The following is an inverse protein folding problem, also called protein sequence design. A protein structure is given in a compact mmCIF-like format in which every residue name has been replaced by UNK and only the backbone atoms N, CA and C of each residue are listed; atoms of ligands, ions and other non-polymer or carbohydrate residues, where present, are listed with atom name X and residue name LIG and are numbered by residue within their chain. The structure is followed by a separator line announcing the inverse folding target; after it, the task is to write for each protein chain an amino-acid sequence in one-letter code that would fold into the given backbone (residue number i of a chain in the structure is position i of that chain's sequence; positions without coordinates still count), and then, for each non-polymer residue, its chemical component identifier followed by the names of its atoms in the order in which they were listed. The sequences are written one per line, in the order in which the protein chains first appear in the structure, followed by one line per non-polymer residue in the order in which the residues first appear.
data_IF_561740521074
#
_entry.id   IF_561740521074
#
_cell.length_a   1.000
_cell.length_b   1.000
_cell.length_c   1.000
_cell.angle_alpha   90.00
_cell.angle_beta   90.00
_cell.angle_gamma   90.00
#
_symmetry.space_group_name_H-M   'P 1'
#
loop_
_entity.id
_entity.type
_entity.pdbx_description
1 polymer ?
#
# COMPACT_ATOMS: atom_id res chain seq x y z
N UNK A 1 -31.97 14.23 8.11
CA UNK A 1 -31.26 13.69 9.12
C UNK A 1 -29.68 13.87 8.06
N UNK A 2 -28.97 14.64 8.88
CA UNK A 2 -27.49 15.05 8.70
C UNK A 2 -27.03 13.80 8.50
N UNK A 3 -25.89 13.94 7.51
CA UNK A 3 -25.00 12.63 7.59
C UNK A 3 -24.13 13.36 8.35
N UNK A 4 -23.32 12.24 9.40
CA UNK A 4 -22.42 12.77 10.24
C UNK A 4 -21.16 12.43 9.76
N UNK A 5 -20.45 13.50 10.03
CA UNK A 5 -19.28 13.65 9.44
C UNK A 5 -18.29 11.87 9.29
N UNK A 6 -18.14 11.87 8.20
CA UNK A 6 -16.84 10.46 8.07
C UNK A 6 -15.59 10.61 8.65
N UNK A 7 -15.13 10.39 9.23
CA UNK A 7 -13.68 10.34 10.35
C UNK A 7 -12.88 10.49 9.14
N UNK A 8 -12.36 11.81 9.30
CA UNK A 8 -11.43 12.57 8.24
C UNK A 8 -10.10 12.32 8.10
N UNK A 9 -9.20 11.74 8.90
CA UNK A 9 -8.57 11.26 8.96
C UNK A 9 -7.66 10.13 8.25
N UNK A 10 -8.54 9.35 7.75
CA UNK A 10 -8.27 8.12 7.09
C UNK A 10 -8.24 7.70 6.25
N UNK A 11 -9.31 8.08 5.03
CA UNK A 11 -9.30 8.13 3.78
C UNK A 11 -9.01 9.92 3.19
N UNK A 12 -7.86 9.38 2.04
CA UNK A 12 -7.58 10.66 1.63
C UNK A 12 -8.12 10.64 0.06
N UNK A 13 -8.90 11.51 -0.48
CA UNK A 13 -9.48 11.31 -1.48
C UNK A 13 -8.53 12.79 -2.52
N UNK A 14 -8.13 11.51 -3.28
CA UNK A 14 -6.39 12.31 -4.04
C UNK A 14 -7.41 12.42 -5.62
N UNK A 15 -7.56 13.92 -5.57
CA UNK A 15 -7.91 14.43 -6.85
C UNK A 15 -7.11 13.99 -8.39
N UNK A 16 -7.42 13.96 -9.28
CA UNK A 16 -6.79 13.60 -10.67
C UNK A 16 -5.65 13.77 -11.05
N UNK A 17 -4.54 12.87 -11.20
CA UNK A 17 -3.95 13.51 -12.15
C UNK A 17 -3.75 12.10 -13.57
N UNK A 18 -3.92 12.15 -14.49
CA UNK A 18 -4.02 11.13 -15.46
C UNK A 18 -2.87 10.30 -16.07
N UNK A 19 -1.56 11.29 -16.05
CA UNK A 19 -0.65 11.74 -17.25
C UNK A 19 0.50 10.77 -16.81
N UNK A 20 0.98 10.02 -15.44
CA UNK A 20 2.33 9.26 -15.75
C UNK A 20 2.39 8.15 -15.15
N UNK A 21 1.32 7.02 -14.99
CA UNK A 21 1.23 6.30 -14.64
C UNK A 21 1.71 5.23 -15.55
N UNK A 22 1.93 5.13 -16.96
CA UNK A 22 1.49 4.60 -18.24
C UNK A 22 2.81 3.69 -18.39
N UNK A 23 3.52 3.71 -17.71
CA UNK A 23 5.23 2.86 -18.02
C UNK A 23 5.26 1.92 -16.40
N UNK A 24 4.37 1.45 -15.44
CA UNK A 24 4.13 1.07 -14.41
C UNK A 24 3.93 -0.56 -14.58
N UNK A 25 4.21 -1.54 -14.93
CA UNK A 25 4.30 -3.06 -14.65
C UNK A 25 2.62 -3.47 -13.41
N UNK A 26 2.87 -2.63 -12.69
CA UNK A 26 2.01 -2.66 -11.36
C UNK A 26 0.72 -1.97 -11.64
N UNK A 27 0.67 -0.63 -12.77
CA UNK A 27 -0.29 0.13 -12.87
C UNK A 27 -1.01 -0.51 -13.81
N UNK A 28 -0.76 -1.38 -15.11
CA UNK A 28 -1.05 -2.71 -16.07
C UNK A 28 -1.81 -3.55 -15.20
N UNK A 29 -1.26 -4.42 -14.10
CA UNK A 29 -1.76 -5.32 -13.56
C UNK A 29 -2.75 -4.81 -12.70
N UNK A 30 -3.17 -3.62 -12.06
CA UNK A 30 -3.95 -3.05 -11.36
C UNK A 30 -4.99 -2.45 -12.09
N UNK A 31 -4.86 -1.79 -13.59
CA UNK A 31 -5.73 -2.03 -14.17
C UNK A 31 -6.38 -2.96 -15.33
N UNK A 32 -6.22 -4.40 -15.37
CA UNK A 32 -6.52 -5.47 -16.06
C UNK A 32 -7.54 -6.43 -14.78
N UNK A 33 -7.38 -6.07 -13.48
CA UNK A 33 -8.40 -6.48 -12.59
C UNK A 33 -9.11 -5.49 -12.19
N UNK A 34 -9.42 -3.68 -12.59
CA UNK A 34 -10.26 -3.10 -12.48
C UNK A 34 -11.47 -3.00 -13.78
N UNK A 35 -10.54 -3.94 -15.01
CA UNK A 35 -11.71 -3.89 -16.12
C UNK A 35 -12.64 -5.07 -15.90
N UNK A 36 -11.29 -6.29 -15.16
CA UNK A 36 -12.71 -7.25 -14.95
C UNK A 36 -13.79 -7.36 -13.95
N UNK A 37 -13.93 -5.87 -13.14
CA UNK A 37 -14.61 -5.61 -11.77
C UNK A 37 -15.72 -4.32 -12.68
N UNK A 38 -15.75 -3.90 -13.44
CA UNK A 38 -16.16 -2.80 -14.02
C UNK A 38 -17.64 -2.80 -14.20
N UNK A 39 -18.12 -4.28 -13.87
CA UNK A 39 -19.48 -4.45 -14.02
C UNK A 39 -20.30 -4.28 -12.41
N UNK A 40 -19.97 -3.63 -11.39
CA UNK A 40 -20.76 -3.37 -10.44
C UNK A 40 -20.73 -2.08 -9.72
N UNK A 41 -22.02 -1.91 -9.02
CA UNK A 41 -22.10 -0.37 -8.48
C UNK A 41 -21.91 -0.32 -7.05
N UNK A 42 -20.41 0.00 -7.11
CA UNK A 42 -19.87 0.44 -5.42
C UNK A 42 -18.67 1.42 -6.09
N UNK A 43 -18.09 2.07 -5.40
CA UNK A 43 -17.14 3.07 -5.05
C UNK A 43 -15.79 1.72 -5.04
N UNK A 44 -14.46 2.12 -6.17
CA UNK A 44 -13.63 0.99 -5.75
C UNK A 44 -12.52 1.75 -5.06
N UNK A 45 -11.95 0.84 -4.45
CA UNK A 45 -10.69 1.12 -3.56
C UNK A 45 -9.46 0.13 -3.55
N UNK A 46 -8.39 0.79 -3.29
CA UNK A 46 -7.12 0.48 -3.18
C UNK A 46 -6.43 0.82 -1.94
N UNK A 47 -5.70 -0.27 -1.33
CA UNK A 47 -5.15 -0.32 -0.26
C UNK A 47 -4.01 -0.22 -0.55
N UNK A 48 -3.19 0.48 0.26
CA UNK A 48 -1.79 0.54 0.70
C UNK A 48 -1.42 0.62 1.64
N UNK A 49 -0.09 -0.59 1.64
CA UNK A 49 0.51 -0.09 3.29
C UNK A 49 1.60 0.51 3.30
N UNK A 50 2.65 1.44 3.81
CA UNK A 50 3.81 1.54 4.09
C UNK A 50 4.84 0.93 5.02
N UNK A 51 5.83 0.45 4.38
CA UNK A 51 6.43 0.32 5.79
C UNK A 51 8.28 -0.26 5.53
N UNK A 52 9.34 -0.42 6.74
CA UNK A 52 9.86 -0.78 6.40
C UNK A 52 10.33 -2.20 5.96
N UNK A 53 9.18 -3.52 6.53
CA UNK A 53 9.60 -4.80 6.18
C UNK A 53 10.84 -5.51 6.06
N UNK A 54 11.50 -5.37 7.07
CA UNK A 54 12.91 -5.33 7.50
C UNK A 54 12.91 -6.59 8.65
N UNK A 55 12.69 -7.77 8.39
CA UNK A 55 11.91 -8.63 7.22
C UNK A 55 10.16 -8.26 7.48
N UNK A 56 10.21 -8.81 6.10
CA UNK A 56 8.15 -9.09 6.05
C UNK A 56 7.84 -10.46 6.94
N UNK A 57 6.92 -10.16 7.50
CA UNK A 57 6.40 -11.27 8.42
C UNK A 57 4.79 -11.65 8.01
N UNK A 58 4.27 -12.52 7.92
CA UNK A 58 2.45 -13.04 8.21
C UNK A 58 1.91 -12.07 8.32
N UNK A 59 2.05 -11.27 9.68
CA UNK A 59 1.18 -10.29 9.86
C UNK A 59 0.63 -8.85 8.79
N UNK A 60 1.43 -8.79 7.93
CA UNK A 60 1.74 -7.81 7.30
C UNK A 60 0.28 -7.93 6.06
N UNK A 61 0.55 -9.20 5.89
CA UNK A 61 -0.23 -10.29 4.68
C UNK A 61 -1.56 -9.96 5.46
N UNK A 62 -1.96 -10.35 6.51
CA UNK A 62 -3.13 -10.56 7.17
C UNK A 62 -3.83 -8.90 7.62
N UNK A 63 -3.08 -8.12 7.67
CA UNK A 63 -3.31 -6.59 7.81
C UNK A 63 -3.70 -6.36 6.72
N UNK A 64 -3.16 -6.79 6.07
CA UNK A 64 -4.27 -6.16 4.55
C UNK A 64 -5.23 -6.90 4.06
N UNK A 65 -4.96 -8.43 4.27
CA UNK A 65 -6.99 -8.68 4.56
C UNK A 65 -8.42 -8.48 5.37
N UNK A 66 -7.66 -7.98 6.49
CA UNK A 66 -8.60 -7.69 7.42
C UNK A 66 -8.87 -5.87 7.02
N UNK A 67 -7.75 -5.62 6.61
CA UNK A 67 -8.48 -4.25 6.40
C UNK A 67 -9.35 -4.55 4.78
N UNK A 68 -9.17 -5.10 4.19
CA UNK A 68 -10.35 -5.03 2.54
C UNK A 68 -11.59 -5.76 3.37
N UNK A 69 -11.73 -6.64 3.92
CA UNK A 69 -12.83 -7.49 4.82
C UNK A 69 -13.62 -6.14 5.38
N UNK A 70 -12.62 -5.54 6.17
CA UNK A 70 -13.83 -4.03 7.39
C UNK A 70 -13.93 -3.11 6.01
N UNK A 71 -13.29 -2.93 4.79
CA UNK A 71 -13.67 -1.74 3.71
C UNK A 71 -14.71 -2.38 3.00
N UNK A 72 -14.89 -3.75 2.96
CA UNK A 72 -15.81 -4.08 1.57
C UNK A 72 -16.99 -4.39 2.96
N UNK A 73 -17.07 -5.01 3.84
CA UNK A 73 -18.38 -5.50 4.44
C UNK A 73 -18.76 -4.37 5.76
N UNK A 74 -17.83 -3.34 6.08
CA UNK A 74 -18.40 -2.09 6.86
C UNK A 74 -18.51 -0.85 6.21
N UNK A 75 -17.33 -0.66 5.25
CA UNK A 75 -17.60 1.06 4.32
C UNK A 75 -18.21 1.04 3.33
N UNK A 76 -18.62 -0.38 2.76
CA UNK A 76 -19.05 -0.52 1.39
C UNK A 76 -18.46 -0.64 0.42
N UNK A 77 -16.98 -0.36 0.43
CA UNK A 77 -15.96 0.02 -0.80
C UNK A 77 -15.58 -1.59 -1.52
N UNK A 78 -15.73 -1.40 -2.86
CA UNK A 78 -15.35 -2.65 -3.86
C UNK A 78 -13.66 -2.41 -3.68
N UNK A 79 -13.22 -2.93 -2.67
CA UNK A 79 -11.52 -3.18 -2.35
C UNK A 79 -11.16 -3.83 -4.24
N UNK A 80 -10.30 -3.77 -5.19
CA UNK A 80 -9.95 -4.14 -6.02
C UNK A 80 -8.68 -4.84 -6.10
N UNK A 81 -7.58 -4.19 -5.20
CA UNK A 81 -6.21 -4.84 -5.30
C UNK A 81 -5.83 -4.11 -3.63
N UNK A 82 -4.66 -5.31 -3.25
CA UNK A 82 -3.66 -4.32 -2.32
C UNK A 82 -2.42 -3.92 -2.54
N UNK A 83 -1.56 -2.82 -2.22
CA UNK A 83 0.18 -2.62 -2.82
C UNK A 83 0.53 -2.78 -0.97
N UNK A 84 1.75 -3.16 -1.03
CA UNK A 84 2.81 -3.34 -0.45
C UNK A 84 3.88 -2.25 -0.75
N UNK A 85 4.11 -1.15 -0.22
CA UNK A 85 5.58 -0.40 -0.47
C UNK A 85 6.60 -0.36 0.84
N UNK A 86 7.88 -1.17 0.31
CA UNK A 86 8.75 -1.11 1.36
C UNK A 86 8.85 0.65 1.21
N UNK A 87 9.51 1.03 1.85
CA UNK A 87 10.02 2.56 2.55
C UNK A 87 11.42 2.53 1.68
N UNK A 88 12.13 3.83 1.82
CA UNK A 88 13.22 3.79 0.87
C UNK A 88 14.44 3.74 2.57
N UNK A 89 15.71 3.06 2.07
CA UNK A 89 16.52 2.39 2.72
C UNK A 89 16.88 3.50 3.66
N UNK A 90 17.04 5.16 3.36
CA UNK A 90 17.46 5.81 4.21
C UNK A 90 16.65 6.29 5.38
N UNK A 91 15.48 5.94 5.26
CA UNK A 91 14.17 5.65 6.23
C UNK A 91 14.38 4.67 7.20
N UNK A 92 14.64 3.62 6.76
CA UNK A 92 15.07 2.11 7.18
C UNK A 92 16.79 2.57 8.47
N UNK A 93 17.22 3.02 7.89
CA UNK A 93 18.98 3.27 8.45
C UNK A 93 18.44 4.22 9.45
N UNK A 94 17.68 5.75 9.12
CA UNK A 94 17.29 5.94 10.24
C UNK A 94 16.75 5.96 11.60
N UNK A 95 15.82 4.53 11.17
CA UNK A 95 15.24 4.34 12.23
C UNK A 95 16.05 2.82 13.01
N UNK A 96 16.92 1.91 12.29
CA UNK A 96 17.96 1.38 12.70
C UNK A 96 19.09 2.15 13.45
N UNK A 97 19.70 2.97 13.10
CA UNK A 97 20.46 3.77 13.88
C UNK A 97 20.57 3.73 15.42
N UNK A 98 18.89 4.20 16.27
CA UNK A 98 18.84 4.28 17.20
C UNK A 98 18.97 3.17 18.01
N UNK A 99 19.45 2.05 17.40
CA UNK A 99 19.39 0.91 18.43
C UNK A 99 20.60 0.40 18.38
N UNK A 100 21.69 1.02 18.00
CA UNK A 100 23.14 0.54 17.80
C UNK A 100 23.01 -1.20 16.56
N UNK A 101 21.93 -1.28 15.84
CA UNK A 101 21.60 -2.27 14.89
C UNK A 101 22.11 -2.20 13.84
N UNK A 102 22.56 -1.45 13.26
CA UNK A 102 23.38 -0.95 11.81
C UNK A 102 23.47 -2.36 11.29
N UNK A 103 24.19 -3.24 11.53
CA UNK A 103 24.44 -4.53 11.00
C UNK A 103 23.14 -5.31 10.32
N UNK A 104 22.44 -4.99 11.07
CA UNK A 104 20.93 -5.61 10.75
C UNK A 104 20.23 -5.14 9.61
N UNK A 105 20.92 -4.36 9.23
CA UNK A 105 20.04 -3.43 7.72
C UNK A 105 19.72 -4.13 6.82
N UNK A 106 18.42 -4.83 6.04
CA UNK A 106 17.93 -5.47 5.00
C UNK A 106 18.16 -4.74 3.88
N UNK A 107 19.02 -4.79 3.19
CA UNK A 107 19.03 -3.87 1.39
C UNK A 107 17.66 -4.52 1.10
N UNK A 108 17.34 -3.00 0.09
CA UNK A 108 15.95 -2.78 -0.49
C UNK A 108 15.88 -4.04 -1.68
N UNK A 109 16.68 -4.27 -1.66
CA UNK A 109 16.84 -5.70 -3.11
C UNK A 109 15.99 -6.80 -2.64
N UNK A 110 16.46 -7.03 -0.67
CA UNK A 110 15.94 -8.22 0.00
C UNK A 110 14.85 -7.91 0.28
N UNK A 111 14.31 -6.99 0.53
CA UNK A 111 12.97 -6.40 1.41
C UNK A 111 11.92 -6.53 -0.04
N UNK A 112 12.42 -6.07 -1.29
CA UNK A 112 11.33 -6.08 -2.37
C UNK A 112 11.00 -7.85 -2.79
N UNK A 113 12.60 -8.47 -2.73
CA UNK A 113 11.86 -10.14 -2.90
C UNK A 113 11.72 -10.96 -1.91
N UNK A 114 12.28 -11.14 -0.44
CA UNK A 114 10.78 -11.39 0.42
C UNK A 114 9.64 -11.03 0.38
N UNK A 115 8.95 -9.74 -0.26
CA UNK A 115 7.94 -9.09 0.11
C UNK A 115 7.22 -9.79 -1.18
N UNK A 116 7.47 -9.78 -2.72
CA UNK A 116 7.57 -10.95 -3.66
C UNK A 116 7.18 -12.00 -3.57
N UNK A 117 7.82 -12.87 -2.70
CA UNK A 117 7.33 -14.23 -2.39
C UNK A 117 6.20 -14.00 -1.21
N UNK A 118 5.91 -12.93 -0.18
CA UNK A 118 5.48 -13.20 0.89
C UNK A 118 3.52 -12.77 -0.46
N UNK A 119 3.75 -12.18 -0.76
CA UNK A 119 2.02 -12.13 -1.79
C UNK A 119 1.91 -13.18 -2.72
N UNK A 120 2.85 -14.01 -3.48
CA UNK A 120 2.54 -15.01 -4.49
C UNK A 120 1.62 -15.44 -4.31
N UNK A 121 0.90 -16.15 -2.92
CA UNK A 121 0.21 -17.36 -2.83
C UNK A 121 -1.33 -16.59 -2.05
N UNK A 122 -1.60 -15.06 -2.28
CA UNK A 122 -2.66 -14.59 -1.74
C UNK A 122 -4.00 -14.69 -2.51
N UNK A 123 -5.17 -15.33 -1.74
CA UNK A 123 -5.83 -15.48 -2.13
C UNK A 123 -6.64 -14.21 -2.86
N UNK A 124 -6.29 -13.05 -3.34
CA UNK A 124 -6.71 -11.89 -3.91
C UNK A 124 -5.73 -10.83 -4.60
N UNK A 125 -5.72 -9.95 -5.17
CA UNK A 125 -4.81 -8.99 -5.90
C UNK A 125 -4.12 -8.41 -4.87
N UNK A 126 -2.93 -8.89 -4.47
CA UNK A 126 -1.96 -8.07 -3.25
C UNK A 126 -0.53 -7.92 -4.75
N UNK A 127 -0.35 -6.75 -4.22
CA UNK A 127 1.10 -6.39 -5.23
C UNK A 127 2.12 -5.88 -4.50
N UNK A 128 2.92 -5.65 -5.00
CA UNK A 128 4.37 -4.82 -4.09
C UNK A 128 4.80 -3.59 -5.07
N UNK A 129 5.12 -2.60 -4.75
CA UNK A 129 5.33 -1.51 -5.58
C UNK A 129 6.55 -1.37 -5.12
N UNK A 130 7.68 -1.05 -6.10
CA UNK A 130 9.30 -0.71 -5.67
C UNK A 130 9.67 0.40 -5.87
N UNK A 131 8.92 1.45 -5.61
CA UNK A 131 8.22 3.28 -6.06
C UNK A 131 9.03 3.55 -5.26
N UNK A 132 8.89 3.43 -3.54
CA UNK A 132 8.91 4.16 -2.49
C UNK A 132 10.71 3.68 -2.31
N UNK A 133 10.81 2.49 -2.45
CA UNK A 133 12.00 2.35 -2.28
C UNK A 133 13.15 2.78 -3.13
N UNK A 134 13.01 2.52 -4.65
CA UNK A 134 14.06 3.25 -5.36
C UNK A 134 14.23 4.35 -5.11
N UNK A 135 13.24 5.35 -4.23
CA UNK A 135 13.78 7.01 -3.87
C UNK A 135 14.78 6.90 -2.97
N UNK A 136 15.98 7.97 -3.43
CA UNK A 136 17.31 8.15 -2.98
C UNK A 136 16.53 8.77 -1.54
N UNK A 137 15.70 8.95 -1.07
CA UNK A 137 15.36 10.13 0.17
C UNK A 137 14.01 9.83 0.65
N UNK A 138 13.38 9.83 1.98
CA UNK A 138 12.69 9.65 3.16
C UNK A 138 11.45 10.57 1.78
N UNK A 139 10.72 9.68 1.71
CA UNK A 139 9.67 9.83 0.31
C UNK A 139 8.51 10.46 2.20
N UNK A 140 7.74 11.40 2.19
CA UNK A 140 6.08 11.54 2.75
C UNK A 140 5.13 10.69 2.28
N UNK A 141 4.33 10.31 3.22
CA UNK A 141 3.16 9.33 2.82
C UNK A 141 2.04 9.98 1.73
N UNK A 142 1.74 11.37 2.04
CA UNK A 142 1.35 11.48 1.12
C UNK A 142 1.32 11.81 -0.50
N UNK A 143 2.81 11.26 -0.36
CA UNK A 143 3.37 11.45 -1.77
C UNK A 143 3.59 9.85 -2.38
N UNK A 144 3.33 9.06 -1.31
CA UNK A 144 3.39 7.31 -2.06
C UNK A 144 1.56 7.35 -2.58
N UNK A 145 0.75 7.88 -1.94
CA UNK A 145 -0.65 7.79 -2.16
C UNK A 145 -1.07 8.85 -3.49
N UNK A 146 -0.08 8.98 -4.44
CA UNK A 146 -0.12 10.28 -5.21
C UNK A 146 -0.46 9.30 -6.68
N UNK A 147 -1.26 8.01 -6.47
CA UNK A 147 -1.78 7.07 -7.98
C UNK A 147 -3.02 7.49 -8.67
N UNK A 148 -3.10 7.24 -9.87
CA UNK A 148 -4.60 7.35 -10.40
C UNK A 148 -5.54 7.55 -10.03
N UNK A 149 -6.68 7.24 -10.18
CA UNK A 149 -8.22 7.58 -9.58
C UNK A 149 -8.82 6.51 -8.53
N UNK A 150 -8.22 6.17 -7.55
CA UNK A 150 -8.59 5.58 -6.82
C UNK A 150 -9.16 5.87 -5.42
N UNK A 151 -9.49 5.75 -4.49
CA UNK A 151 -9.56 5.87 -2.81
C UNK A 151 -8.63 4.86 -2.19
N UNK A 152 -7.98 5.71 -1.63
CA UNK A 152 -6.63 5.14 -1.40
C UNK A 152 -6.75 5.18 0.40
N UNK A 153 -7.48 3.96 0.36
CA UNK A 153 -7.47 3.52 2.01
C UNK A 153 -5.99 3.46 2.60
N UNK A 154 -5.42 4.44 3.30
CA UNK A 154 -4.19 4.16 3.58
C UNK A 154 -4.38 3.62 5.04
N UNK A 155 -3.38 2.68 5.27
CA UNK A 155 -3.11 1.60 6.43
C UNK A 155 -2.42 1.96 7.35
N UNK A 156 -2.11 1.92 8.57
CA UNK A 156 -1.09 2.71 9.89
C UNK A 156 0.02 1.86 9.45
N UNK A 157 1.21 1.83 9.74
CA UNK A 157 2.18 1.33 10.09
C UNK A 157 2.79 0.71 11.12
N UNK A 158 3.03 -1.02 10.69
CA UNK A 158 2.55 -1.95 11.69
C UNK A 158 3.33 -1.62 12.99
N UNK A 159 3.85 0.25 13.43
CA UNK A 159 4.71 0.42 14.37
C UNK A 159 4.07 1.12 15.51
N UNK A 160 2.42 1.25 15.33
CA UNK A 160 1.69 2.00 15.94
C UNK A 160 0.08 1.50 16.70
N UNK A 161 0.33 -0.02 16.16
CA UNK A 161 -0.60 -1.44 17.06
C UNK A 161 -0.59 -1.41 18.49
#
# INVERSE_FOLDING_TARGET
MARESRDSERVVDIGLAKEKCMEDPLAEKIFDVIHRKDQRNGELALLISTGSFAPVHIMHVRMMESARKFATQQLGYDVVAGILSPSAEAYVEKKLTKHDCKSTLISNVHRLAMLQLAVQDTPWPLFVSDWECSQSTVVSFPSVGKAPPFVLIALPSCHKL
#
